data_IF_454639024812
#
_entry.id   IF_454639024812
#
_cell.length_a   1.000
_cell.length_b   1.000
_cell.length_c   1.000
_cell.angle_alpha   90.00
_cell.angle_beta   90.00
_cell.angle_gamma   90.00
#
_symmetry.space_group_name_H-M   'P 1'
#
loop_
_entity.id
_entity.type
_entity.pdbx_description
1 polymer ?
#
# COMPACT_ATOMS: atom_id res chain seq x y z
N UNK A 1 14.94 -48.11 -33.78
CA UNK A 1 14.61 -47.03 -32.63
C UNK A 1 15.64 -46.47 -31.99
N UNK A 2 15.79 -45.28 -32.77
CA UNK A 2 16.86 -44.51 -32.65
C UNK A 2 15.97 -43.13 -31.31
N UNK A 3 17.06 -43.01 -30.20
CA UNK A 3 17.14 -42.65 -29.30
C UNK A 3 17.74 -41.07 -29.55
N UNK A 4 16.35 -39.72 -29.19
CA UNK A 4 16.79 -38.56 -29.96
C UNK A 4 17.81 -38.02 -28.71
N UNK A 5 18.77 -37.59 -28.61
CA UNK A 5 19.55 -36.31 -27.40
C UNK A 5 18.56 -35.38 -26.78
N UNK A 6 18.88 -35.17 -25.65
CA UNK A 6 17.97 -33.92 -24.89
C UNK A 6 19.31 -32.94 -25.01
N UNK A 7 18.81 -31.69 -26.23
CA UNK A 7 19.21 -30.64 -26.24
C UNK A 7 18.84 -29.51 -25.29
N UNK A 8 20.02 -29.60 -24.47
CA UNK A 8 20.54 -28.42 -23.67
C UNK A 8 20.39 -26.97 -24.19
N UNK A 9 19.27 -26.38 -24.36
CA UNK A 9 19.19 -25.09 -24.48
C UNK A 9 19.99 -24.11 -23.35
N UNK A 10 21.25 -23.97 -23.09
CA UNK A 10 21.42 -22.85 -22.36
C UNK A 10 21.96 -21.50 -23.25
N UNK A 11 20.87 -20.30 -22.72
CA UNK A 11 21.22 -19.29 -23.37
C UNK A 11 19.55 -18.91 -24.03
N UNK A 12 18.98 -17.43 -23.39
CA UNK A 12 19.94 -16.26 -23.38
C UNK A 12 18.87 -15.40 -22.93
N UNK A 13 18.81 -14.66 -21.10
CA UNK A 13 18.28 -13.64 -21.03
C UNK A 13 16.60 -13.10 -21.62
N UNK A 14 16.12 -12.54 -20.21
CA UNK A 14 14.80 -11.73 -20.26
C UNK A 14 13.81 -12.16 -21.21
N UNK A 15 12.92 -12.72 -20.60
CA UNK A 15 11.72 -13.14 -21.05
C UNK A 15 10.33 -13.37 -19.76
N UNK A 16 10.04 -12.31 -19.65
CA UNK A 16 8.75 -11.74 -18.64
C UNK A 16 8.02 -13.16 -18.56
N UNK A 17 8.10 -13.56 -16.80
CA UNK A 17 7.25 -14.34 -16.27
C UNK A 17 5.76 -13.78 -17.07
N UNK A 18 5.21 -14.55 -18.19
CA UNK A 18 3.48 -14.26 -18.48
C UNK A 18 3.01 -13.88 -17.29
N UNK A 19 2.61 -12.41 -17.20
CA UNK A 19 1.56 -12.83 -16.44
C UNK A 19 0.36 -13.21 -15.98
N UNK A 20 0.23 -14.95 -15.46
CA UNK A 20 -1.16 -15.21 -15.28
C UNK A 20 -2.35 -14.00 -15.24
N UNK A 21 -3.63 -13.82 -15.92
CA UNK A 21 -4.49 -13.32 -15.38
C UNK A 21 -4.53 -13.55 -14.48
N UNK A 22 -4.02 -12.83 -13.08
CA UNK A 22 -4.65 -13.15 -11.65
C UNK A 22 -5.81 -12.72 -12.15
N UNK A 23 -6.49 -13.95 -11.28
CA UNK A 23 -7.90 -13.38 -10.91
C UNK A 23 -8.28 -12.11 -10.25
N UNK A 24 -8.62 -11.17 -11.21
CA UNK A 24 -8.73 -9.92 -10.38
C UNK A 24 -9.53 -9.72 -9.79
N UNK A 25 -8.98 -10.03 -8.40
CA UNK A 25 -9.34 -9.38 -6.69
C UNK A 25 -9.09 -8.35 -7.02
N UNK A 26 -9.64 -7.12 -6.96
CA UNK A 26 -9.13 -5.75 -7.10
C UNK A 26 -8.08 -5.68 -6.38
N UNK A 27 -7.10 -4.85 -6.52
CA UNK A 27 -5.91 -4.79 -5.99
C UNK A 27 -6.53 -4.04 -4.65
N UNK A 28 -6.34 -4.51 -2.92
CA UNK A 28 -6.78 -3.75 -2.30
C UNK A 28 -5.78 -2.55 -2.06
N UNK A 29 -6.12 -1.69 -3.09
CA UNK A 29 -4.95 -0.55 -3.65
C UNK A 29 -4.91 0.51 -1.72
N UNK A 30 -4.13 -0.40 -0.89
CA UNK A 30 -3.80 -0.06 0.54
C UNK A 30 -2.65 0.87 0.32
N UNK A 31 -2.42 2.19 0.55
CA UNK A 31 -1.47 3.06 0.48
C UNK A 31 -1.09 3.39 2.01
N UNK A 32 -0.40 3.20 2.15
CA UNK A 32 0.60 3.66 3.78
C UNK A 32 0.84 5.21 3.72
N UNK A 33 0.64 5.72 4.56
CA UNK A 33 0.29 7.07 5.20
C UNK A 33 1.88 7.14 5.97
N UNK A 34 2.87 7.59 5.40
CA UNK A 34 4.54 7.75 6.36
C UNK A 34 4.88 9.38 6.45
N UNK A 35 5.11 9.72 7.36
CA UNK A 35 4.85 10.75 8.23
C UNK A 35 6.95 11.21 9.41
N UNK A 36 7.73 11.44 8.47
CA UNK A 36 8.78 11.53 8.86
C UNK A 36 9.76 10.24 9.44
N UNK A 37 9.37 9.20 7.89
CA UNK A 37 9.80 7.86 7.98
C UNK A 37 9.00 7.04 8.77
N UNK A 38 8.33 7.46 9.70
CA UNK A 38 6.98 6.78 10.22
C UNK A 38 5.80 6.23 9.82
N UNK A 39 5.56 5.24 9.75
CA UNK A 39 4.33 4.63 8.91
C UNK A 39 2.98 5.11 10.30
N UNK A 40 2.24 5.94 9.94
CA UNK A 40 1.45 6.53 10.81
C UNK A 40 0.03 5.60 10.44
N UNK A 41 -0.20 5.49 9.43
CA UNK A 41 -1.91 5.03 8.87
C UNK A 41 -1.98 4.07 7.71
N UNK A 42 -3.08 3.57 7.41
CA UNK A 42 -2.92 2.50 6.16
C UNK A 42 -4.42 3.61 5.74
N UNK A 43 -4.49 3.76 4.23
CA UNK A 43 -5.02 4.24 3.40
C UNK A 43 -6.20 2.94 2.41
N UNK A 44 -7.40 2.54 2.67
CA UNK A 44 -7.78 1.93 1.80
C UNK A 44 -9.19 2.65 1.11
N UNK A 45 -9.43 2.52 0.00
CA UNK A 45 -10.51 2.85 -0.97
C UNK A 45 -11.83 2.06 -0.24
N UNK A 46 -12.95 3.11 -0.19
CA UNK A 46 -14.10 3.28 0.37
C UNK A 46 -15.30 3.29 -0.29
N UNK A 47 -16.30 3.32 -0.69
CA UNK A 47 -17.18 3.31 -1.84
C UNK A 47 -17.65 5.10 -1.34
N UNK A 48 -17.33 5.57 -0.72
CA UNK A 48 -17.87 7.11 -0.21
C UNK A 48 -16.14 7.86 -0.26
N UNK A 49 -14.88 7.34 -0.36
CA UNK A 49 -13.79 8.19 -0.77
C UNK A 49 -12.70 7.12 -0.12
N UNK A 50 -11.89 7.43 0.49
CA UNK A 50 -10.58 6.77 0.95
C UNK A 50 -11.12 6.54 2.88
N UNK A 51 -11.06 5.27 3.40
CA UNK A 51 -11.18 4.94 4.69
C UNK A 51 -9.03 4.61 5.41
N UNK A 52 -9.53 5.71 6.26
CA UNK A 52 -8.16 5.73 7.28
C UNK A 52 -8.15 4.74 8.11
N UNK A 53 -7.11 3.53 8.38
CA UNK A 53 -6.82 3.14 9.64
C UNK A 53 -5.06 3.22 10.44
N UNK A 54 -5.72 4.14 11.64
CA UNK A 54 -4.33 3.83 11.99
C UNK A 54 -3.84 2.91 12.68
N UNK A 55 -1.90 2.93 12.55
CA UNK A 55 -1.34 2.37 12.76
C UNK A 55 -0.25 2.79 13.71
N UNK A 56 -0.50 3.93 14.18
CA UNK A 56 0.23 4.77 15.20
C UNK A 56 -0.88 5.32 16.13
N UNK A 57 -0.24 5.14 17.59
CA UNK A 57 -1.04 5.57 18.75
C UNK A 57 -1.41 7.20 18.83
N UNK A 58 -0.61 7.28 17.80
CA UNK A 58 -1.07 9.69 17.75
C UNK A 58 -2.16 9.74 16.57
N UNK A 59 -2.61 9.15 15.47
CA UNK A 59 -3.42 8.76 14.89
C UNK A 59 -4.52 8.07 14.80
N UNK A 60 -4.73 7.00 15.81
CA UNK A 60 -6.02 6.59 16.29
C UNK A 60 -7.24 7.25 16.74
N UNK A 61 -7.17 8.60 16.89
CA UNK A 61 -8.53 9.33 16.71
C UNK A 61 -9.23 9.56 15.17
N UNK A 62 -7.95 9.28 13.80
CA UNK A 62 -8.58 8.94 13.05
C UNK A 62 -9.47 7.75 12.29
N UNK A 63 -8.57 6.91 13.11
CA UNK A 63 -9.18 5.31 12.58
C UNK A 63 -10.77 5.23 12.33
N UNK A 64 -10.62 4.65 10.88
CA UNK A 64 -11.91 4.27 10.43
C UNK A 64 -13.00 5.43 9.64
N UNK A 65 -11.99 6.91 9.92
CA UNK A 65 -12.51 7.65 9.60
C UNK A 65 -12.78 7.86 7.72
N UNK A 66 -13.49 8.18 6.96
CA UNK A 66 -13.75 8.41 5.41
C UNK A 66 -13.17 9.78 4.79
N UNK A 67 -11.64 9.94 4.15
CA UNK A 67 -11.62 10.76 4.11
C UNK A 67 -12.05 11.34 2.22
N UNK A 68 -12.16 12.17 1.67
CA UNK A 68 -12.72 12.59 0.11
C UNK A 68 -11.58 11.85 -0.61
N UNK A 69 -10.54 12.36 -0.26
CA UNK A 69 -8.78 11.45 -1.19
C UNK A 69 -8.18 10.98 0.12
N UNK A 70 -7.16 10.57 -0.55
CA UNK A 70 -5.78 10.09 0.04
C UNK A 70 -5.10 11.48 0.25
N UNK A 71 -4.89 12.97 -0.23
CA UNK A 71 -4.60 13.73 0.39
C UNK A 71 -5.13 14.36 1.57
N UNK A 72 -6.39 14.20 1.07
CA UNK A 72 -6.87 14.88 2.74
C UNK A 72 -6.47 13.77 3.82
N UNK A 73 -6.93 12.54 3.64
CA UNK A 73 -6.54 11.60 4.74
C UNK A 73 -5.03 11.91 5.24
N UNK A 74 -4.41 12.45 4.49
CA UNK A 74 -2.76 12.96 4.83
C UNK A 74 -2.78 14.10 5.65
N UNK A 75 -2.83 14.93 5.07
CA UNK A 75 -3.29 16.14 5.73
C UNK A 75 -3.95 15.91 7.39
N UNK A 76 -4.93 14.95 7.46
CA UNK A 76 -5.36 15.18 8.44
C UNK A 76 -3.96 14.11 9.41
N UNK A 77 -3.59 13.25 8.96
CA UNK A 77 -2.72 12.87 9.99
C UNK A 77 -1.48 13.44 10.00
N UNK A 78 -1.12 14.23 9.55
CA UNK A 78 0.23 15.54 9.68
C UNK A 78 -0.28 16.22 10.59
N UNK A 79 -1.59 16.41 10.84
CA UNK A 79 -2.38 17.44 11.92
C UNK A 79 -2.01 16.92 13.35
N UNK A 80 -2.40 15.51 13.24
CA UNK A 80 -2.54 14.65 14.70
C UNK A 80 -1.12 14.42 15.17
N UNK A 81 -0.18 14.19 13.99
CA UNK A 81 1.24 13.40 13.95
C UNK A 81 2.17 14.71 15.00
N UNK A 82 1.85 15.92 14.36
CA UNK A 82 2.64 17.37 14.56
C UNK A 82 2.04 17.86 15.76
N UNK A 83 0.57 17.85 15.87
CA UNK A 83 -0.44 18.64 16.82
C UNK A 83 -0.31 18.19 18.32
N UNK A 84 0.15 16.80 18.27
CA UNK A 84 0.19 16.21 19.69
C UNK A 84 1.55 17.14 20.10
N UNK A 85 2.41 16.64 19.66
CA UNK A 85 3.94 17.55 19.59
C UNK A 85 3.44 18.51 20.25
N UNK A 86 2.81 19.46 19.75
CA UNK A 86 2.71 20.91 20.34
C UNK A 86 1.90 21.00 22.02
N UNK A 87 1.37 19.69 22.28
CA UNK A 87 0.87 19.62 23.61
C UNK A 87 1.91 18.86 24.60
N UNK A 88 2.96 18.73 24.46
CA UNK A 88 3.77 18.48 25.19
C UNK A 88 4.85 19.16 25.31
N UNK A 89 4.96 20.60 25.38
CA UNK A 89 5.54 21.73 25.69
C UNK A 89 5.38 22.32 26.61
#
# INVERSE_FOLDING_TARGET
MGQRPIEFHAGDRLGSPARRPASALPDPAGYVIEIDEEAVGLVTAHPEGMAFHAVDMRAQSLDGQVFVDMAAARAAAEMVFYGRLAQQG
#
